data_IF_521960408443
#
_entry.id   IF_521960408443
#
_cell.length_a   1.000
_cell.length_b   1.000
_cell.length_c   1.000
_cell.angle_alpha   90.00
_cell.angle_beta   90.00
_cell.angle_gamma   90.00
#
_symmetry.space_group_name_H-M   'P 1'
#
loop_
_entity.id
_entity.type
_entity.pdbx_description
1 polymer ?
#
# COMPACT_ATOMS: atom_id res chain seq x y z
N UNK A 1 10.65 -10.20 -24.07
CA UNK A 1 9.03 -9.44 -23.04
C UNK A 1 10.05 -9.08 -21.95
N UNK A 2 10.28 -8.13 -21.60
CA UNK A 2 10.76 -7.95 -20.21
C UNK A 2 10.75 -8.35 -19.39
N UNK A 3 11.79 -9.31 -18.35
CA UNK A 3 11.11 -10.29 -17.09
C UNK A 3 10.93 -9.19 -16.33
N UNK A 4 9.62 -8.46 -16.07
CA UNK A 4 8.78 -8.29 -14.80
C UNK A 4 9.26 -9.10 -13.65
N UNK A 5 9.21 -8.12 -12.27
CA UNK A 5 9.25 -7.89 -10.99
C UNK A 5 8.13 -8.56 -10.54
N UNK A 6 7.89 -9.10 -9.66
CA UNK A 6 6.22 -8.69 -8.59
C UNK A 6 6.68 -9.46 -7.57
N UNK A 7 6.07 -8.89 -6.81
CA UNK A 7 5.60 -9.33 -5.02
C UNK A 7 4.20 -9.35 -4.84
N UNK A 8 3.65 -9.90 -3.66
CA UNK A 8 2.21 -10.08 -3.44
C UNK A 8 2.10 -10.34 -2.05
N UNK A 9 1.21 -10.28 -0.90
CA UNK A 9 1.19 -10.53 0.83
C UNK A 9 1.19 -11.89 0.39
N UNK A 10 2.10 -12.30 0.94
CA UNK A 10 2.18 -13.74 1.85
C UNK A 10 1.72 -14.17 3.21
N UNK A 11 0.56 -14.01 2.87
CA UNK A 11 -0.41 -14.63 3.83
C UNK A 11 -1.01 -15.78 4.07
N UNK A 12 -0.53 -16.47 5.00
CA UNK A 12 -0.71 -17.66 5.22
C UNK A 12 -1.97 -18.45 5.09
N UNK A 13 -3.43 -17.69 4.80
CA UNK A 13 -4.51 -18.12 4.69
C UNK A 13 -5.51 -16.56 4.17
N UNK A 14 -5.40 -15.69 3.50
CA UNK A 14 -5.87 -14.89 2.44
C UNK A 14 -5.37 -14.79 0.96
N UNK A 15 -6.11 -14.56 0.15
CA UNK A 15 -6.14 -14.81 -1.60
C UNK A 15 -5.21 -12.91 -1.49
N UNK A 16 -4.05 -13.27 -1.85
CA UNK A 16 -2.89 -12.47 -2.12
C UNK A 16 -3.63 -11.14 -2.91
N UNK A 17 -4.04 -9.75 -2.65
CA UNK A 17 -4.85 -8.51 -2.76
C UNK A 17 -4.67 -7.73 -3.42
N UNK A 18 -2.66 -7.51 -2.86
CA UNK A 18 -2.17 -6.79 -3.49
C UNK A 18 -0.85 -6.75 -4.46
N UNK A 19 -0.87 -6.37 -5.23
CA UNK A 19 0.27 -6.86 -6.13
C UNK A 19 1.31 -5.57 -6.08
N UNK A 20 2.68 -5.76 -6.17
CA UNK A 20 3.55 -4.55 -6.54
C UNK A 20 4.36 -5.49 -8.19
N UNK A 21 4.15 -4.66 -9.05
CA UNK A 21 4.62 -5.29 -9.93
C UNK A 21 5.76 -3.91 -10.90
N UNK A 22 6.74 -4.28 -10.96
CA UNK A 22 7.83 -3.40 -11.46
C UNK A 22 9.05 -4.37 -12.86
N UNK A 23 9.51 -3.04 -13.55
CA UNK A 23 10.46 -3.48 -14.30
C UNK A 23 12.12 -3.07 -13.72
N UNK A 24 12.56 -4.46 -13.83
CA UNK A 24 13.55 -4.33 -12.73
C UNK A 24 14.84 -3.76 -13.13
N UNK A 25 14.96 -3.51 -14.65
CA UNK A 25 15.74 -2.82 -15.68
C UNK A 25 15.77 -1.22 -15.11
N UNK A 26 14.99 -0.83 -14.74
CA UNK A 26 14.34 1.18 -14.44
C UNK A 26 14.14 0.67 -12.92
N UNK A 27 13.46 0.03 -11.98
CA UNK A 27 13.82 0.20 -10.73
C UNK A 27 14.09 -1.22 -9.65
N UNK A 28 14.62 -0.90 -8.73
CA UNK A 28 14.48 -2.12 -7.49
C UNK A 28 13.68 -1.89 -6.57
N UNK A 29 12.35 -2.85 -6.22
CA UNK A 29 11.75 -2.85 -4.84
C UNK A 29 12.74 -3.60 -4.31
N UNK A 30 12.48 -3.34 -2.87
CA UNK A 30 12.90 -3.80 -1.93
C UNK A 30 12.01 -4.35 -0.41
N UNK A 31 10.90 -5.41 -0.87
CA UNK A 31 9.83 -5.42 0.38
C UNK A 31 10.66 -5.23 1.99
N UNK A 32 9.63 -4.51 2.48
CA UNK A 32 10.47 -4.34 4.54
C UNK A 32 9.38 -4.82 5.11
N UNK A 33 8.24 -4.56 4.51
CA UNK A 33 6.99 -4.66 5.54
C UNK A 33 5.81 -5.43 4.40
N UNK A 34 4.87 -6.59 5.28
CA UNK A 34 3.69 -6.72 4.36
C UNK A 34 2.94 -7.28 5.56
N UNK A 35 1.39 -6.82 5.17
CA UNK A 35 -0.06 -7.26 5.98
C UNK A 35 -1.20 -7.68 5.33
N UNK A 36 -2.02 -8.03 5.89
CA UNK A 36 -3.37 -8.48 5.09
C UNK A 36 -3.94 -7.08 3.83
N UNK A 37 -3.56 -6.00 4.29
CA UNK A 37 -3.76 -4.67 3.96
C UNK A 37 -2.68 -3.82 3.56
N UNK A 38 -1.60 -4.24 3.26
CA UNK A 38 -0.51 -3.11 2.50
C UNK A 38 1.08 -4.28 2.49
N UNK A 39 1.40 -3.03 1.31
CA UNK A 39 2.72 -3.90 0.98
C UNK A 39 3.38 -2.53 0.87
N UNK A 40 5.10 -2.84 2.03
CA UNK A 40 5.53 -1.39 2.40
C UNK A 40 6.90 -1.99 1.70
N UNK A 41 7.64 -0.74 1.26
CA UNK A 41 9.20 -1.39 0.56
C UNK A 41 9.67 -0.03 0.62
N UNK A 42 10.88 0.01 -0.33
CA UNK A 42 12.04 1.06 -0.85
C UNK A 42 11.96 0.93 -2.40
N UNK A 43 12.36 1.76 -2.99
CA UNK A 43 12.56 1.94 -4.40
C UNK A 43 13.60 2.67 -4.30
N UNK A 44 14.52 2.19 -5.36
CA UNK A 44 15.73 2.61 -5.99
C UNK A 44 15.83 2.73 -7.64
N UNK A 45 15.87 3.67 -8.28
CA UNK A 45 15.64 3.63 -9.49
C UNK A 45 17.14 4.00 -9.03
N UNK A 46 17.21 3.29 -11.08
CA UNK A 46 19.01 2.70 -11.18
C UNK A 46 19.53 3.96 -11.71
N UNK A 47 18.53 5.19 -12.59
CA UNK A 47 19.08 6.07 -13.87
C UNK A 47 19.80 7.25 -12.72
N UNK A 48 18.27 7.21 -11.90
CA UNK A 48 18.33 8.96 -11.29
C UNK A 48 19.17 9.22 -9.71
N UNK A 49 19.51 7.86 -9.08
CA UNK A 49 19.77 7.77 -8.09
C UNK A 49 19.07 8.11 -6.85
N UNK A 50 17.39 8.35 -7.09
CA UNK A 50 16.13 8.39 -6.64
C UNK A 50 16.04 7.29 -5.82
N UNK A 51 15.74 7.40 -4.24
CA UNK A 51 15.08 6.64 -3.69
C UNK A 51 14.09 7.07 -2.75
N UNK A 52 13.26 6.09 -2.75
CA UNK A 52 11.95 6.96 -1.50
C UNK A 52 10.95 5.51 -0.96
N UNK A 53 10.05 5.55 -0.55
CA UNK A 53 9.42 4.82 0.46
C UNK A 53 8.31 4.68 -0.68
N UNK A 54 7.43 3.39 -0.67
CA UNK A 54 6.44 3.07 -0.99
C UNK A 54 5.65 2.22 -0.22
N UNK A 55 4.64 2.65 -0.37
CA UNK A 55 3.67 2.14 0.49
C UNK A 55 2.15 1.35 -0.90
N UNK A 56 1.89 0.85 -0.53
CA UNK A 56 0.92 0.13 -1.56
C UNK A 56 -0.18 -0.39 -0.40
N UNK A 57 -1.57 -0.43 -0.89
CA UNK A 57 -2.65 -0.23 0.84
C UNK A 57 -3.62 -0.95 -0.69
N UNK A 58 -4.25 -1.72 0.11
CA UNK A 58 -5.63 -2.41 0.02
C UNK A 58 -6.13 -2.60 1.16
N UNK A 59 -7.37 -1.72 1.66
CA UNK A 59 -8.02 -1.38 3.11
C UNK A 59 -9.40 -2.30 3.08
N UNK A 60 -9.33 -2.88 4.20
CA UNK A 60 -10.75 -3.58 4.40
C UNK A 60 -11.89 -3.33 4.37
N UNK A 61 -12.82 -3.76 4.57
CA UNK A 61 -14.38 -2.97 4.10
C UNK A 61 -14.82 -2.52 4.98
N UNK A 62 -14.64 -3.07 6.62
CA UNK A 62 -15.01 -2.46 7.79
C UNK A 62 -13.93 -1.40 8.36
N UNK A 63 -14.45 -0.29 9.47
CA UNK A 63 -13.77 0.52 9.67
C UNK A 63 -13.08 0.13 10.74
N UNK A 64 -13.48 -0.90 11.59
CA UNK A 64 -12.91 -1.61 12.80
C UNK A 64 -11.47 -2.36 11.85
N UNK A 65 -11.36 -3.31 10.57
CA UNK A 65 -10.13 -3.79 10.46
C UNK A 65 -9.21 -2.69 9.88
N UNK A 66 -9.85 -1.62 9.45
CA UNK A 66 -9.10 -0.63 8.84
C UNK A 66 -7.96 0.08 10.23
N UNK A 67 -8.90 0.37 11.08
CA UNK A 67 -7.80 0.71 11.75
C UNK A 67 -6.42 0.27 12.08
N UNK A 68 -6.29 -0.83 11.94
CA UNK A 68 -4.92 -1.47 11.85
C UNK A 68 -4.03 -1.00 11.24
N UNK A 69 -4.88 -0.71 9.66
CA UNK A 69 -4.00 0.19 8.45
C UNK A 69 -3.44 1.51 9.21
N UNK A 70 -4.34 2.50 9.87
CA UNK A 70 -4.29 3.65 10.23
C UNK A 70 -3.00 3.50 11.04
N UNK A 71 -3.28 3.02 11.71
CA UNK A 71 -2.20 2.88 13.50
C UNK A 71 -0.93 2.49 11.91
N UNK A 72 -0.64 1.62 11.52
CA UNK A 72 0.54 1.54 10.50
C UNK A 72 0.85 2.42 9.72
N UNK A 73 -0.06 3.39 8.71
CA UNK A 73 0.65 3.92 8.38
C UNK A 73 1.34 5.27 9.25
N UNK A 74 0.43 5.61 10.53
CA UNK A 74 1.34 6.70 11.37
C UNK A 74 2.75 5.94 11.68
N UNK A 75 2.53 4.76 12.09
CA UNK A 75 3.96 4.58 12.78
C UNK A 75 4.77 4.48 11.39
N UNK A 76 4.44 4.34 10.33
CA UNK A 76 5.85 4.36 9.56
C UNK A 76 6.18 5.49 9.48
N UNK A 77 5.04 7.01 9.55
CA UNK A 77 5.25 7.97 8.81
C UNK A 77 5.90 8.92 10.47
N UNK A 78 6.38 7.99 11.10
CA UNK A 78 7.45 8.31 12.14
C UNK A 78 8.77 8.08 12.07
N UNK A 79 8.81 6.93 11.22
CA UNK A 79 10.17 6.36 11.03
C UNK A 79 10.71 6.51 10.04
N UNK A 80 10.00 6.83 8.82
CA UNK A 80 10.37 7.35 7.59
C UNK A 80 11.05 8.74 7.52
N UNK A 81 12.03 9.18 7.24
CA UNK A 81 12.65 10.13 7.13
C UNK A 81 12.98 10.91 5.58
N UNK A 82 12.74 9.61 4.47
CA UNK A 82 13.17 10.01 3.06
C UNK A 82 11.90 10.88 2.48
N UNK A 83 11.78 10.99 1.24
CA UNK A 83 10.41 10.86 0.58
C UNK A 83 9.56 9.29 0.60
N UNK A 84 8.05 9.91 1.09
CA UNK A 84 7.53 8.62 0.73
C UNK A 84 6.05 8.50 0.05
N UNK A 85 5.60 7.85 -0.97
CA UNK A 85 4.70 7.74 -1.89
C UNK A 85 3.99 6.56 -0.69
N UNK A 86 2.39 7.18 -0.83
CA UNK A 86 1.21 5.83 -0.35
C UNK A 86 0.21 6.00 -1.68
N UNK A 87 0.07 4.82 -2.08
CA UNK A 87 -1.13 4.69 -3.28
C UNK A 87 -1.94 3.24 -2.83
N UNK A 88 -3.18 3.34 -3.82
CA UNK A 88 -3.72 2.09 -3.35
C UNK A 88 -5.44 2.14 -3.29
N UNK A 89 -6.33 1.17 -2.23
CA UNK A 89 -7.23 1.62 -2.49
C UNK A 89 -7.65 1.61 -0.96
N UNK A 90 -7.54 2.15 -0.26
CA UNK A 90 -8.32 2.26 1.79
C UNK A 90 -9.33 2.22 1.57
N UNK A 91 -10.40 1.74 1.15
CA UNK A 91 -11.91 1.46 1.16
C UNK A 91 -12.03 2.40 2.06
N UNK A 92 -12.37 3.85 2.60
CA UNK A 92 -12.24 4.81 2.98
C UNK A 92 -12.94 5.89 2.52
N UNK A 93 -13.98 6.64 2.85
CA UNK A 93 -15.18 7.70 2.21
C UNK A 93 -14.21 8.85 2.66
N UNK A 94 -13.78 9.49 2.34
CA UNK A 94 -12.83 10.81 2.65
C UNK A 94 -14.07 12.13 2.62
N UNK A 95 -14.82 12.15 1.62
CA UNK A 95 -16.00 13.20 1.82
C UNK A 95 -17.58 12.68 1.82
N UNK A 96 -18.54 13.46 2.02
CA UNK A 96 -19.99 12.96 1.83
C UNK A 96 -20.29 12.74 0.22
N UNK A 97 -19.51 13.52 -0.42
CA UNK A 97 -19.60 13.12 -2.23
C UNK A 97 -19.20 12.01 -2.21
N UNK A 98 -18.51 11.20 -1.63
CA UNK A 98 -17.82 9.85 -1.81
C UNK A 98 -18.55 8.53 -1.58
N UNK A 99 -19.87 8.93 -1.53
CA UNK A 99 -20.81 8.03 -0.71
C UNK A 99 -21.50 7.47 -1.77
N UNK A 100 -22.10 6.03 -2.25
CA UNK A 100 -22.13 5.65 -3.14
C UNK A 100 -23.68 5.84 -2.88
N UNK A 101 -24.56 6.22 -3.66
CA UNK A 101 -25.97 6.48 -3.09
C UNK A 101 -26.90 5.80 -3.17
N UNK A 102 -26.92 5.19 -1.56
CA UNK A 102 -27.76 4.14 -1.58
C UNK A 102 -27.23 2.87 -0.35
N UNK A 103 -26.11 3.40 -0.23
CA UNK A 103 -25.37 2.65 1.01
C UNK A 103 -25.46 2.92 2.66
N UNK A 104 -25.80 1.91 3.13
CA UNK A 104 -25.87 2.34 4.72
C UNK A 104 -24.31 2.03 5.21
N UNK A 105 -23.65 3.66 5.61
CA UNK A 105 -22.24 3.72 5.68
C UNK A 105 -22.04 3.88 7.41
N UNK A 106 -21.15 2.97 7.69
CA UNK A 106 -20.01 3.37 8.95
C UNK A 106 -19.38 4.34 8.70
N UNK A 107 -19.48 5.63 9.92
CA UNK A 107 -18.54 6.58 8.98
C UNK A 107 -17.26 6.50 10.31
N UNK A 108 -16.13 7.29 9.63
CA UNK A 108 -14.88 6.46 10.66
C UNK A 108 -14.72 7.52 11.81
#
# INVERSE_FOLDING_TARGET
MPSWKWCTVVATNVRGRIWVVWNPSIINFTTIETSAQHIHGQVDLHVSKVKFQFTAVYGLHSIAARASLWTTIQQLGTQITESWLIMGDFNSILTAEDIPIGSQVQLA
#
